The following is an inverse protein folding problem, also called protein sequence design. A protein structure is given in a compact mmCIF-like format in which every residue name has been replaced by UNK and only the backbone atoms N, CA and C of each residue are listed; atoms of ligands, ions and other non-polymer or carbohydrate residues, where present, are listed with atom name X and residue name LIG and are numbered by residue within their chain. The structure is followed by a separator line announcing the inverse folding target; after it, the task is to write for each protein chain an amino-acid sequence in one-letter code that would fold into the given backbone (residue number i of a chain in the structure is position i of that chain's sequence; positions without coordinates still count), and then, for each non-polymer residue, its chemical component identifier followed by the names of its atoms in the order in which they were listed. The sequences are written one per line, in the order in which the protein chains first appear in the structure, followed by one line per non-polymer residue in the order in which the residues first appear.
data_IF_964823647489
#
_entry.id   IF_964823647489
#
_cell.length_a   1.000
_cell.length_b   1.000
_cell.length_c   1.000
_cell.angle_alpha   90.00
_cell.angle_beta   90.00
_cell.angle_gamma   90.00
#
_symmetry.space_group_name_H-M   'P 1'
#
loop_
_entity.id
_entity.type
_entity.pdbx_description
1 polymer ?
#
# COMPACT_ATOMS: atom_id res chain seq x y z
N UNK A 1 -37.28 18.96 -22.20
CA UNK A 1 -38.62 18.48 -21.47
C UNK A 1 -38.14 17.74 -20.17
N UNK A 2 -38.45 18.52 -19.00
CA UNK A 2 -37.84 18.06 -18.18
C UNK A 2 -38.94 17.56 -16.95
N UNK A 3 -38.91 16.46 -16.78
CA UNK A 3 -40.10 15.44 -16.27
C UNK A 3 -39.64 15.35 -14.79
N UNK A 4 -40.45 16.17 -13.78
CA UNK A 4 -40.29 16.94 -12.51
C UNK A 4 -40.68 14.83 -11.93
N UNK A 5 -40.01 14.10 -11.15
CA UNK A 5 -40.72 13.47 -10.67
C UNK A 5 -40.59 13.50 -9.23
N UNK A 6 -41.69 13.40 -9.25
CA UNK A 6 -41.70 13.31 -7.67
C UNK A 6 -41.31 12.59 -6.39
N UNK A 7 -40.74 12.75 -5.90
CA UNK A 7 -39.65 12.15 -4.60
C UNK A 7 -39.93 10.75 -3.57
N UNK A 8 -41.22 10.58 -3.53
CA UNK A 8 -41.89 9.85 -2.93
C UNK A 8 -42.45 8.21 -3.70
N UNK A 9 -42.65 8.22 -4.89
CA UNK A 9 -42.14 6.85 -5.66
C UNK A 9 -41.31 5.93 -5.75
N UNK A 10 -39.71 6.16 -5.81
CA UNK A 10 -38.73 5.70 -5.78
C UNK A 10 -38.71 4.52 -4.62
N UNK A 11 -39.14 4.70 -3.95
CA UNK A 11 -39.35 3.21 -2.88
C UNK A 11 -39.93 1.57 -3.76
N UNK A 12 -40.50 2.03 -4.55
CA UNK A 12 -41.21 0.88 -5.34
C UNK A 12 -40.72 0.46 -6.52
N UNK A 13 -39.60 1.16 -7.12
CA UNK A 13 -39.26 0.80 -8.44
C UNK A 13 -37.87 0.04 -8.18
N UNK A 14 -36.68 -0.05 -7.12
CA UNK A 14 -35.62 -0.39 -6.79
C UNK A 14 -35.76 -2.00 -6.32
N UNK A 15 -34.68 -2.78 -6.91
CA UNK A 15 -34.43 -4.23 -6.42
C UNK A 15 -34.92 -4.03 -5.10
N UNK A 16 -35.56 -5.76 -4.41
CA UNK A 16 -35.50 -5.50 -3.02
C UNK A 16 -34.04 -5.71 -2.49
N UNK A 17 -33.04 -6.16 -3.10
CA UNK A 17 -31.03 -6.45 -2.89
C UNK A 17 -31.04 -5.03 -2.55
N UNK A 18 -30.95 -3.86 -3.16
CA UNK A 18 -31.09 -2.84 -3.25
C UNK A 18 -31.58 -1.83 -1.51
N UNK A 19 -32.75 -2.03 -1.45
CA UNK A 19 -33.88 -1.73 -0.19
C UNK A 19 -33.02 -2.39 0.84
N UNK A 20 -32.67 -3.74 1.10
CA UNK A 20 -32.15 -4.56 1.44
C UNK A 20 -30.64 -3.86 2.19
N UNK A 21 -30.07 -3.46 1.30
CA UNK A 21 -28.56 -3.60 1.25
C UNK A 21 -28.65 -1.90 1.78
N UNK A 22 -29.34 -0.72 1.78
CA UNK A 22 -29.49 0.36 1.88
C UNK A 22 -30.16 0.32 3.56
N UNK A 23 -30.90 -0.53 4.28
CA UNK A 23 -31.37 -0.40 5.33
C UNK A 23 -30.51 -0.30 6.08
N UNK A 24 -29.19 -0.39 6.53
CA UNK A 24 -28.40 -0.24 7.69
C UNK A 24 -27.07 0.88 7.47
N UNK A 25 -27.46 2.12 6.67
CA UNK A 25 -26.40 3.06 6.38
C UNK A 25 -27.08 4.33 7.17
N UNK A 26 -26.89 5.39 8.10
CA UNK A 26 -27.27 6.68 8.28
C UNK A 26 -27.44 7.52 7.03
N UNK A 27 -26.00 7.33 6.29
CA UNK A 27 -26.13 8.40 5.11
C UNK A 27 -26.70 7.53 3.31
N UNK A 28 -27.99 7.34 4.06
CA UNK A 28 -28.73 6.10 2.80
C UNK A 28 -29.07 7.13 1.21
N UNK A 29 -29.40 8.43 1.38
CA UNK A 29 -30.46 9.34 0.68
C UNK A 29 -29.49 9.35 -0.21
N UNK A 30 -28.22 9.86 0.19
CA UNK A 30 -27.64 10.51 -0.81
C UNK A 30 -26.57 9.56 -2.00
N UNK A 31 -26.34 8.04 -0.94
CA UNK A 31 -25.86 7.07 -2.18
C UNK A 31 -27.52 6.61 -3.23
N UNK A 32 -28.58 6.38 -2.41
CA UNK A 32 -29.00 5.75 -3.03
C UNK A 32 -29.62 6.37 -4.24
N UNK A 33 -29.42 7.86 -3.88
CA UNK A 33 -29.83 9.15 -5.47
C UNK A 33 -28.45 8.40 -6.53
N UNK A 34 -27.02 8.44 -6.19
CA UNK A 34 -26.30 8.22 -6.94
C UNK A 34 -26.35 6.71 -7.41
N UNK A 35 -26.42 5.34 -6.80
CA UNK A 35 -26.80 4.06 -7.48
C UNK A 35 -28.58 4.29 -8.47
N UNK A 36 -29.60 5.10 -8.07
CA UNK A 36 -29.92 5.00 -9.51
C UNK A 36 -30.12 6.03 -10.19
N UNK A 37 -29.03 7.08 -10.06
CA UNK A 37 -28.49 7.78 -11.48
C UNK A 37 -27.64 6.57 -12.75
N UNK A 38 -27.08 6.36 -11.83
CA UNK A 38 -25.90 5.11 -12.05
C UNK A 38 -26.96 3.85 -12.94
N UNK A 39 -27.78 3.44 -12.39
CA UNK A 39 -29.20 2.56 -12.95
C UNK A 39 -29.48 2.99 -14.13
N UNK A 40 -30.38 4.07 -14.07
CA UNK A 40 -30.70 4.65 -15.45
C UNK A 40 -29.66 5.23 -16.32
N UNK A 41 -28.54 5.71 -15.92
CA UNK A 41 -27.75 6.06 -17.16
C UNK A 41 -27.16 4.20 -17.64
N UNK A 42 -26.86 2.89 -16.94
CA UNK A 42 -26.55 1.90 -18.03
C UNK A 42 -28.15 1.38 -18.25
N UNK A 43 -28.97 2.49 -18.80
CA UNK A 43 -30.32 2.18 -19.50
C UNK A 43 -30.74 0.63 -18.93
N UNK A 44 -31.29 1.02 -17.21
CA UNK A 44 -32.35 -0.41 -16.53
C UNK A 44 -31.31 -1.81 -16.48
N UNK A 45 -30.48 -1.81 -16.59
CA UNK A 45 -29.34 -2.92 -16.93
C UNK A 45 -28.57 -2.82 -15.84
N UNK A 46 -28.53 -3.47 -14.51
CA UNK A 46 -27.73 -3.37 -13.84
C UNK A 46 -26.43 -4.15 -13.29
N UNK A 47 -26.02 -4.88 -15.19
CA UNK A 47 -25.40 -5.77 -14.91
C UNK A 47 -23.90 -4.65 -15.66
N UNK A 48 -24.80 -4.22 -16.28
CA UNK A 48 -23.90 -3.01 -17.08
C UNK A 48 -23.65 -1.79 -16.35
N UNK A 49 -24.08 -1.92 -15.24
CA UNK A 49 -23.70 -0.84 -14.00
C UNK A 49 -22.01 -0.61 -13.51
N UNK A 50 -21.24 0.05 -13.40
CA UNK A 50 -20.20 0.11 -12.86
C UNK A 50 -20.47 -0.20 -11.55
N UNK A 51 -20.82 -0.24 -10.59
CA UNK A 51 -21.72 -1.27 -9.01
C UNK A 51 -21.46 -2.51 -9.24
N UNK A 52 -21.31 -3.31 -10.35
CA UNK A 52 -21.23 -4.68 -10.65
C UNK A 52 -20.12 -5.00 -10.96
N UNK A 53 -19.08 -3.60 -12.06
CA UNK A 53 -17.91 -4.06 -12.23
C UNK A 53 -16.75 -3.47 -11.22
N UNK A 54 -17.21 -3.02 -10.24
CA UNK A 54 -16.04 -2.53 -9.49
C UNK A 54 -16.16 -2.96 -7.96
N UNK A 55 -17.02 -4.64 -8.02
CA UNK A 55 -16.99 -5.11 -6.66
C UNK A 55 -15.74 -6.40 -6.70
N UNK A 56 -14.95 -6.10 -7.21
CA UNK A 56 -13.31 -7.13 -6.90
C UNK A 56 -13.57 -7.28 -5.74
N UNK A 57 -13.96 -9.04 -5.00
CA UNK A 57 -13.79 -9.61 -4.23
C UNK A 57 -11.90 -9.44 -4.09
N UNK A 58 -11.79 -9.34 -2.81
CA UNK A 58 -10.25 -9.37 -2.77
C UNK A 58 -9.77 -10.76 -1.60
N UNK A 59 -9.62 -11.82 -2.10
CA UNK A 59 -9.72 -12.68 -0.91
C UNK A 59 -8.07 -13.00 -0.86
N UNK A 60 -7.77 -12.12 1.07
CA UNK A 60 -6.38 -12.01 1.55
C UNK A 60 -6.35 -12.72 2.35
N UNK A 61 -5.10 -14.04 1.96
CA UNK A 61 -4.78 -15.33 3.05
C UNK A 61 -4.06 -14.72 4.10
N UNK A 62 -4.82 -14.01 4.87
CA UNK A 62 -3.84 -13.81 6.38
C UNK A 62 -3.41 -14.64 7.28
N UNK A 63 -2.00 -15.04 7.55
CA UNK A 63 -1.29 -15.70 8.17
C UNK A 63 -1.32 -15.47 9.63
N UNK A 64 -2.57 -16.16 10.78
CA UNK A 64 -1.79 -16.16 11.92
C UNK A 64 -1.59 -17.09 12.97
N UNK A 65 -0.35 -16.89 13.46
CA UNK A 65 -0.13 -18.05 14.58
C UNK A 65 -0.86 -18.44 15.34
N UNK A 66 -1.61 -19.92 15.53
CA UNK A 66 -2.28 -20.42 16.70
C UNK A 66 -1.81 -20.69 17.85
N UNK A 67 -1.66 -20.36 19.05
CA UNK A 67 -1.17 -20.86 20.55
C UNK A 67 -2.32 -21.60 20.98
N UNK A 68 -1.33 -22.58 21.98
CA UNK A 68 -2.38 -23.11 22.42
C UNK A 68 -1.41 -22.84 24.14
N UNK A 69 -2.35 -23.58 24.80
CA UNK A 69 -1.82 -23.43 26.82
C UNK A 69 -1.21 -24.93 26.65
N UNK A 70 -0.16 -25.36 26.82
CA UNK A 70 0.44 -26.50 27.45
C UNK A 70 0.93 -26.81 28.27
N UNK A 71 0.31 -27.99 28.82
CA UNK A 71 0.93 -28.32 30.36
C UNK A 71 2.71 -29.07 30.48
N UNK A 72 2.90 -28.37 31.45
CA UNK A 72 4.76 -28.72 31.47
C UNK A 72 4.68 -30.02 31.12
N UNK A 73 4.06 -31.32 31.83
CA UNK A 73 4.29 -32.76 31.49
C UNK A 73 4.24 -33.37 29.61
N UNK A 74 3.48 -32.52 29.02
CA UNK A 74 3.45 -32.57 27.65
C UNK A 74 4.03 -31.74 26.71
N UNK A 75 5.06 -30.43 27.24
CA UNK A 75 5.98 -30.16 26.89
C UNK A 75 7.83 -30.98 27.13
N UNK A 76 7.61 -31.54 28.35
CA UNK A 76 8.43 -32.40 28.78
C UNK A 76 8.64 -33.73 27.49
N UNK A 77 7.36 -34.25 27.33
CA UNK A 77 7.11 -34.88 26.49
C UNK A 77 8.32 -34.82 24.78
N UNK A 78 7.22 -33.78 24.87
CA UNK A 78 7.41 -32.93 23.37
C UNK A 78 8.86 -32.71 22.70
N UNK A 79 9.78 -31.84 24.00
CA UNK A 79 10.69 -31.61 23.54
C UNK A 79 12.06 -31.58 24.65
N UNK A 80 11.71 -32.60 25.12
CA UNK A 80 12.68 -32.91 26.30
C UNK A 80 12.84 -32.17 27.56
N UNK A 81 13.19 -32.59 28.47
CA UNK A 81 13.33 -31.80 29.94
C UNK A 81 13.81 -30.70 30.28
N UNK A 82 14.89 -30.53 29.35
CA UNK A 82 15.87 -29.48 29.46
C UNK A 82 15.22 -28.62 29.07
N UNK A 83 14.46 -28.29 27.53
CA UNK A 83 14.18 -27.26 26.87
C UNK A 83 13.12 -26.86 27.14
N UNK A 84 11.74 -27.69 27.98
CA UNK A 84 10.66 -27.69 29.00
C UNK A 84 11.02 -26.20 29.61
N UNK A 85 12.17 -26.94 30.61
CA UNK A 85 12.47 -26.19 31.91
C UNK A 85 12.89 -24.36 31.05
N UNK A 86 13.75 -24.33 30.06
CA UNK A 86 13.71 -23.38 29.48
C UNK A 86 12.83 -22.33 28.98
N UNK A 87 11.78 -22.83 28.40
CA UNK A 87 10.75 -22.69 27.81
C UNK A 87 9.61 -21.97 28.57
N UNK A 88 9.64 -22.96 29.99
CA UNK A 88 8.86 -22.27 31.37
C UNK A 88 9.42 -21.12 31.94
N UNK A 89 10.53 -20.96 32.26
CA UNK A 89 11.35 -20.08 32.70
C UNK A 89 10.99 -18.55 31.59
N UNK A 90 11.28 -18.38 30.36
CA UNK A 90 11.16 -17.74 29.34
C UNK A 90 9.75 -16.88 29.28
N UNK A 91 9.02 -18.18 29.89
CA UNK A 91 7.64 -17.38 29.72
C UNK A 91 7.29 -16.58 30.78
N UNK A 92 8.19 -17.27 32.39
CA UNK A 92 7.52 -16.96 33.37
C UNK A 92 8.06 -15.32 33.29
N UNK A 93 9.16 -15.41 32.86
CA UNK A 93 9.97 -13.97 32.76
C UNK A 93 9.19 -12.80 32.21
N UNK A 94 8.65 -13.57 30.93
CA UNK A 94 7.59 -12.65 29.86
C UNK A 94 6.48 -12.27 30.52
N UNK A 95 5.36 -13.14 31.46
CA UNK A 95 4.52 -12.53 32.39
C UNK A 95 4.77 -12.09 33.28
N UNK A 96 6.01 -11.73 34.04
CA UNK A 96 6.73 -10.49 35.08
C UNK A 96 7.15 -9.63 34.36
N UNK A 97 7.37 -9.09 33.03
CA UNK A 97 7.58 -7.82 32.52
C UNK A 97 6.31 -7.40 31.52
N UNK A 98 5.33 -8.12 31.34
CA UNK A 98 4.04 -7.72 30.61
C UNK A 98 3.78 -6.56 31.32
N UNK A 99 3.01 -5.42 30.46
CA UNK A 99 2.53 -4.57 30.99
C UNK A 99 0.97 -4.75 31.10
N UNK A 100 0.63 -4.65 32.90
CA UNK A 100 -0.98 -5.05 33.29
C UNK A 100 -1.93 -4.81 31.70
N UNK A 101 -2.14 -3.70 31.32
CA UNK A 101 -3.17 -3.90 29.81
C UNK A 101 -2.96 -4.94 29.09
N UNK A 102 -1.97 -5.82 28.95
CA UNK A 102 -1.90 -6.58 27.57
C UNK A 102 -2.42 -7.59 28.64
N UNK A 103 -3.76 -8.41 27.74
CA UNK A 103 -5.07 -9.57 27.89
C UNK A 103 -3.83 -10.83 27.68
N UNK A 104 -2.75 -10.89 27.15
CA UNK A 104 -1.72 -11.96 26.56
C UNK A 104 -1.14 -12.87 28.00
N UNK A 105 -2.08 -13.81 28.02
CA UNK A 105 -1.10 -15.29 29.04
C UNK A 105 0.07 -15.83 28.77
N UNK A 106 0.97 -15.42 29.33
CA UNK A 106 2.09 -16.09 28.61
C UNK A 106 2.51 -17.92 29.44
N UNK A 107 2.04 -17.46 30.77
CA UNK A 107 2.14 -18.80 31.68
C UNK A 107 1.34 -18.73 32.77
N UNK A 108 0.90 -20.10 33.50
CA UNK A 108 -0.29 -19.68 34.27
C UNK A 108 0.05 -21.21 35.54
N UNK A 109 -0.41 -21.05 36.61
CA UNK A 109 -0.19 -22.58 37.27
C UNK A 109 -1.53 -23.48 37.50
N UNK A 110 -1.80 -23.98 37.30
CA UNK A 110 -2.78 -25.10 37.18
C UNK A 110 -3.93 -24.71 38.75
N UNK A 111 -5.15 -24.35 37.71
CA UNK A 111 -6.13 -23.86 39.06
C UNK A 111 -6.53 -24.75 40.18
N UNK A 112 -6.71 -26.09 40.05
CA UNK A 112 -6.96 -27.26 41.01
C UNK A 112 -5.39 -27.94 41.14
N UNK A 113 -4.41 -28.15 40.90
CA UNK A 113 -3.15 -28.55 41.12
C UNK A 113 -2.21 -28.05 41.39
N UNK A 114 -1.67 -27.76 42.35
CA UNK A 114 -0.53 -26.99 43.06
C UNK A 114 0.75 -27.89 42.70
N UNK A 115 0.96 -28.27 41.62
CA UNK A 115 2.10 -28.83 41.27
C UNK A 115 3.29 -28.62 39.65
N UNK A 116 4.36 -28.54 39.72
CA UNK A 116 5.32 -27.85 38.43
C UNK A 116 4.55 -28.50 37.46
N UNK A 117 4.62 -29.90 37.51
CA UNK A 117 4.26 -30.65 35.80
C UNK A 117 2.87 -30.24 35.52
N UNK A 118 1.83 -29.46 36.09
CA UNK A 118 0.30 -29.66 36.01
C UNK A 118 0.82 -27.44 35.29
N UNK A 119 1.61 -26.78 35.54
CA UNK A 119 1.85 -26.03 35.03
C UNK A 119 1.25 -25.70 33.36
N UNK A 120 0.89 -24.56 32.79
CA UNK A 120 0.67 -24.44 31.85
C UNK A 120 1.31 -23.34 31.27
N UNK A 121 1.51 -23.60 29.68
CA UNK A 121 2.27 -22.37 29.08
C UNK A 121 2.03 -22.26 27.58
N UNK A 122 1.94 -21.12 27.17
CA UNK A 122 1.10 -20.63 25.91
C UNK A 122 2.56 -20.92 25.03
N UNK A 123 2.23 -21.84 23.97
CA UNK A 123 3.55 -22.20 23.18
C UNK A 123 2.44 -22.11 21.50
N UNK A 124 3.52 -21.90 20.43
CA UNK A 124 3.05 -22.08 19.32
C UNK A 124 2.97 -23.17 19.05
N UNK A 125 1.41 -23.74 17.97
CA UNK A 125 1.08 -24.51 17.67
C UNK A 125 1.55 -24.91 16.41
N UNK A 126 0.70 -24.42 15.70
CA UNK A 126 0.61 -24.24 14.13
C UNK A 126 0.69 -22.84 13.51
N UNK A 127 0.44 -22.85 12.09
CA UNK A 127 0.16 -21.56 11.30
C UNK A 127 -1.06 -21.60 10.64
N UNK A 128 -2.03 -20.72 11.10
CA UNK A 128 -3.34 -21.06 10.72
C UNK A 128 -3.72 -19.82 9.45
N UNK A 129 -4.04 -20.40 8.17
CA UNK A 129 -4.46 -19.42 7.09
C UNK A 129 -5.85 -19.26 7.42
N UNK A 130 -6.20 -18.06 7.63
CA UNK A 130 -7.45 -17.36 7.73
C UNK A 130 -7.44 -16.84 6.42
N UNK A 131 -8.82 -17.35 5.12
CA UNK A 131 -9.18 -16.44 4.01
C UNK A 131 -9.67 -15.45 4.54
N UNK A 132 -9.57 -14.25 4.77
CA UNK A 132 -10.31 -12.69 4.86
C UNK A 132 -10.30 -12.58 4.06
N UNK A 133 -12.27 -12.57 3.23
CA UNK A 133 -12.86 -12.22 2.49
C UNK A 133 -13.08 -10.58 2.82
N UNK A 134 -11.89 -9.80 2.13
CA UNK A 134 -12.66 -8.53 2.22
C UNK A 134 -13.13 -7.83 1.09
N UNK A 135 -14.31 -7.41 1.14
CA UNK A 135 -15.22 -6.67 -0.28
C UNK A 135 -14.85 -5.61 0.37
N UNK A 136 -13.63 -4.91 -0.62
CA UNK A 136 -13.02 -3.56 -0.91
C UNK A 136 -13.66 -2.88 -1.91
N UNK A 137 -15.03 -1.95 -1.46
CA UNK A 137 -15.83 -1.49 -1.85
C UNK A 137 -15.16 0.16 -2.43
N UNK A 138 -13.51 -0.39 -3.21
CA UNK A 138 -13.56 1.14 -4.00
C UNK A 138 -14.30 1.51 -4.76
N UNK A 139 -14.92 2.73 -4.09
CA UNK A 139 -16.17 3.89 -5.28
C UNK A 139 -14.75 4.79 -6.01
N UNK A 140 -13.84 3.64 -6.94
CA UNK A 140 -13.34 4.23 -8.20
C UNK A 140 -14.61 4.86 -9.11
N UNK A 141 -14.38 6.21 -9.73
CA UNK A 141 -15.29 6.68 -10.28
C UNK A 141 -14.55 5.90 -11.83
N UNK A 142 -15.11 4.76 -12.34
CA UNK A 142 -14.37 4.13 -13.66
C UNK A 142 -15.31 4.76 -14.17
N UNK A 143 -15.16 6.39 -15.24
CA UNK A 143 -15.93 6.51 -16.16
C UNK A 143 -15.65 5.65 -17.20
N UNK A 144 -15.81 4.73 -17.65
CA UNK A 144 -15.93 4.31 -19.06
C UNK A 144 -16.33 5.76 -20.22
N UNK A 145 -15.93 6.89 -20.54
CA UNK A 145 -16.03 7.39 -21.33
C UNK A 145 -15.11 7.53 -21.95
N UNK A 146 -15.24 7.73 -23.68
CA UNK A 146 -13.63 8.47 -24.42
C UNK A 146 -13.61 9.89 -23.35
N UNK A 147 -12.83 9.80 -22.27
CA UNK A 147 -12.28 10.95 -21.79
C UNK A 147 -10.79 11.12 -22.94
N UNK A 148 -11.48 12.68 -23.76
CA UNK A 148 -10.36 13.55 -24.75
C UNK A 148 -9.18 13.83 -24.23
N UNK A 149 -8.05 13.75 -24.15
CA UNK A 149 -6.55 13.66 -23.76
C UNK A 149 -6.32 15.30 -23.13
N UNK A 150 -7.50 16.28 -22.76
CA UNK A 150 -7.82 17.66 -22.27
C UNK A 150 -8.56 16.99 -20.89
N UNK A 151 -9.56 16.14 -20.50
CA UNK A 151 -9.93 15.67 -19.26
C UNK A 151 -9.07 14.50 -18.56
N UNK A 152 -8.24 14.09 -19.61
CA UNK A 152 -7.23 12.83 -18.35
C UNK A 152 -6.49 13.96 -18.18
N UNK A 153 -5.88 15.03 -18.71
CA UNK A 153 -5.03 15.94 -17.68
C UNK A 153 -5.44 16.36 -16.28
N UNK A 154 -6.74 17.20 -16.33
CA UNK A 154 -6.97 17.43 -15.31
C UNK A 154 -7.35 16.33 -14.29
N UNK A 155 -7.85 15.19 -14.11
CA UNK A 155 -8.08 14.64 -13.39
C UNK A 155 -6.54 13.88 -12.91
N UNK A 156 -5.61 13.80 -14.16
CA UNK A 156 -4.35 13.24 -13.60
C UNK A 156 -3.89 14.42 -12.41
N UNK A 157 -3.78 15.69 -12.51
CA UNK A 157 -3.42 16.97 -11.97
C UNK A 157 -3.53 16.58 -10.46
N UNK A 158 -5.02 16.40 -10.14
CA UNK A 158 -5.42 16.09 -8.97
C UNK A 158 -5.17 15.23 -8.15
N UNK A 159 -4.96 14.11 -8.84
CA UNK A 159 -3.88 13.02 -8.18
C UNK A 159 -3.05 12.72 -8.17
N UNK A 160 -1.98 13.70 -8.72
CA UNK A 160 -0.37 14.01 -8.08
C UNK A 160 -0.09 15.27 -7.42
N UNK A 161 -1.07 16.03 -7.18
CA UNK A 161 -0.96 16.98 -5.95
C UNK A 161 -1.57 16.44 -4.62
N UNK A 162 -0.24 15.84 -4.17
CA UNK A 162 -0.76 14.86 -2.50
C UNK A 162 -1.25 16.00 -1.44
N UNK A 163 -2.37 17.06 -2.16
CA UNK A 163 -2.88 17.56 -0.91
C UNK A 163 -4.38 17.89 -0.68
N UNK A 164 -4.77 16.76 0.01
CA UNK A 164 -6.35 16.65 0.41
C UNK A 164 -6.52 17.05 1.23
N UNK A 165 -5.31 18.12 1.99
CA UNK A 165 -5.36 18.61 3.55
C UNK A 165 -6.18 19.92 3.07
N UNK A 166 -6.61 20.64 2.05
CA UNK A 166 -7.17 22.03 2.36
C UNK A 166 -8.48 22.20 1.31
N UNK A 167 -9.40 21.30 1.63
CA UNK A 167 -10.91 21.50 1.22
C UNK A 167 -11.75 21.73 1.80
N UNK A 168 -11.59 22.72 3.53
CA UNK A 168 -12.58 22.86 4.12
C UNK A 168 -11.62 24.18 4.43
N UNK A 169 -12.70 25.13 4.79
CA UNK A 169 -12.94 26.57 5.14
C UNK A 169 -12.77 28.03 3.84
N UNK A 170 -13.01 27.89 2.70
CA UNK A 170 -14.00 28.69 2.13
C UNK A 170 -15.21 29.22 2.23
N UNK A 171 -15.53 29.86 3.15
CA UNK A 171 -17.14 29.90 3.92
C UNK A 171 -17.67 31.29 2.90
N UNK A 172 -19.09 30.48 2.60
CA UNK A 172 -20.11 31.76 1.89
C UNK A 172 -19.85 32.64 2.45
N UNK A 173 -19.09 33.34 2.32
CA UNK A 173 -19.30 34.90 2.94
C UNK A 173 -20.10 35.99 2.27
N UNK A 174 -21.96 35.75 2.12
CA UNK A 174 -22.35 37.35 1.87
C UNK A 174 -21.64 38.35 2.39
N UNK A 175 -21.07 39.38 2.03
CA UNK A 175 -20.68 40.68 2.32
C UNK A 175 -21.02 41.54 1.42
N UNK A 176 -21.91 42.51 2.13
CA UNK A 176 -22.86 43.42 1.39
C UNK A 176 -21.31 44.88 1.49
N UNK A 177 -21.81 45.76 -0.06
CA UNK A 177 -20.88 46.69 -0.30
C UNK A 177 -19.75 47.10 -0.01
N UNK A 178 -18.71 46.91 -1.00
CA UNK A 178 -17.58 47.85 -1.13
C UNK A 178 -17.12 48.09 -2.71
N UNK A 179 -17.50 49.05 -3.67
CA UNK A 179 -16.81 48.77 -4.90
C UNK A 179 -15.01 49.85 -4.74
N UNK A 180 -14.48 49.26 -4.42
CA UNK A 180 -12.77 49.60 -4.85
C UNK A 180 -12.73 48.56 -6.45
N UNK A 181 -12.14 49.64 -7.06
CA UNK A 181 -11.04 49.25 -8.24
C UNK A 181 -9.69 48.88 -7.98
N UNK A 182 -9.45 47.69 -7.93
CA UNK A 182 -7.67 47.24 -7.51
C UNK A 182 -7.83 45.68 -8.47
N UNK A 183 -6.88 46.31 -9.13
CA UNK A 183 -6.35 45.38 -10.53
C UNK A 183 -5.80 44.00 -9.70
N UNK A 184 -6.74 42.84 -10.18
CA UNK A 184 -6.28 41.56 -10.06
C UNK A 184 -4.82 41.32 -10.72
N UNK A 185 -3.72 40.99 -9.86
CA UNK A 185 -2.74 40.39 -10.36
C UNK A 185 -2.65 39.44 -11.37
N UNK A 186 -1.96 39.56 -12.63
CA UNK A 186 -1.97 38.67 -13.28
C UNK A 186 -1.28 37.33 -13.27
N UNK A 187 -2.35 36.39 -13.62
CA UNK A 187 -1.58 34.88 -13.13
C UNK A 187 -0.47 34.46 -13.60
N UNK A 188 0.16 33.67 -12.83
CA UNK A 188 1.44 33.04 -13.21
C UNK A 188 1.49 32.16 -14.32
N UNK A 189 1.98 32.43 -15.52
CA UNK A 189 2.02 32.06 -16.78
C UNK A 189 3.01 31.00 -16.64
N UNK A 190 2.33 30.04 -16.33
CA UNK A 190 2.85 28.42 -16.53
C UNK A 190 3.75 27.88 -17.85
N UNK A 191 4.94 27.96 -17.07
CA UNK A 191 6.12 28.13 -18.57
C UNK A 191 5.59 26.09 -19.15
N UNK A 192 5.52 26.20 -20.32
CA UNK A 192 5.23 24.62 -21.03
C UNK A 192 6.25 24.04 -20.59
N UNK A 193 6.16 22.75 -20.18
CA UNK A 193 7.24 21.80 -19.33
C UNK A 193 7.79 21.09 -20.76
N UNK A 194 8.96 21.53 -21.20
CA UNK A 194 9.63 21.03 -22.60
C UNK A 194 9.34 18.93 -22.31
N UNK A 195 8.30 18.76 -23.27
CA UNK A 195 8.20 17.26 -23.57
C UNK A 195 9.54 16.60 -23.87
N UNK A 196 9.68 15.55 -23.14
CA UNK A 196 11.18 15.07 -23.59
C UNK A 196 10.77 13.58 -24.75
N UNK A 197 11.97 13.63 -26.06
CA UNK A 197 11.81 12.79 -26.92
C UNK A 197 11.43 11.77 -26.24
N UNK A 198 10.75 10.85 -26.75
CA UNK A 198 11.02 8.93 -26.17
C UNK A 198 11.99 8.47 -26.29
N UNK A 199 12.86 8.70 -27.55
CA UNK A 199 14.12 8.41 -27.56
C UNK A 199 15.09 8.14 -26.98
N UNK A 200 15.23 9.04 -26.21
CA UNK A 200 15.61 9.99 -25.19
C UNK A 200 15.69 9.29 -23.73
N UNK A 201 14.01 9.21 -23.72
CA UNK A 201 13.60 8.66 -22.40
C UNK A 201 13.93 7.28 -22.15
N UNK A 202 13.77 6.55 -23.40
CA UNK A 202 14.51 5.33 -23.28
C UNK A 202 15.72 4.63 -23.09
N UNK A 203 16.75 5.51 -23.78
CA UNK A 203 17.89 5.67 -23.51
C UNK A 203 18.62 6.06 -22.07
N UNK A 204 17.55 6.79 -21.34
CA UNK A 204 18.07 7.40 -20.44
C UNK A 204 17.90 6.23 -18.89
N UNK A 205 16.70 5.78 -19.23
CA UNK A 205 15.78 4.61 -18.77
C UNK A 205 17.37 3.18 -18.56
N UNK A 206 17.23 2.46 -20.10
CA UNK A 206 18.22 1.80 -20.13
C UNK A 206 19.35 2.06 -19.58
N UNK A 207 20.39 3.16 -19.50
CA UNK A 207 21.68 3.93 -18.69
C UNK A 207 21.27 3.75 -17.06
N UNK A 208 20.34 4.27 -16.74
CA UNK A 208 19.77 4.10 -15.11
C UNK A 208 19.80 2.88 -14.59
N UNK A 209 19.02 1.79 -15.77
CA UNK A 209 19.27 0.45 -15.36
C UNK A 209 20.53 0.03 -14.79
N UNK A 210 21.24 0.23 -15.68
CA UNK A 210 23.03 -0.22 -15.52
C UNK A 210 23.49 0.18 -14.20
N UNK A 211 23.28 1.66 -13.84
CA UNK A 211 23.89 2.09 -12.71
C UNK A 211 22.80 1.01 -11.46
N UNK A 212 21.62 0.83 -11.51
CA UNK A 212 21.23 0.62 -10.49
C UNK A 212 21.24 -1.42 -10.51
N UNK A 213 21.93 -2.15 -11.30
CA UNK A 213 22.53 -2.93 -11.03
C UNK A 213 23.86 -2.89 -10.66
N UNK A 214 24.69 -2.10 -11.15
CA UNK A 214 25.96 -2.09 -10.24
C UNK A 214 25.72 -1.40 -8.51
N UNK A 215 24.57 -1.17 -8.40
CA UNK A 215 24.70 -0.46 -6.91
C UNK A 215 23.78 -2.14 -6.55
N UNK A 216 23.28 -2.57 -6.88
CA UNK A 216 22.69 -3.86 -6.30
C UNK A 216 23.51 -5.32 -5.98
N UNK A 217 24.99 -5.12 -6.94
CA UNK A 217 25.77 -6.03 -6.91
C UNK A 217 26.66 -5.54 -5.79
N UNK A 218 26.59 -4.01 -5.24
CA UNK A 218 27.50 -3.58 -4.13
C UNK A 218 26.62 -4.16 -2.85
N UNK A 219 25.47 -4.15 -3.24
CA UNK A 219 24.39 -4.22 -1.88
C UNK A 219 24.58 -6.56 -1.62
N UNK A 220 24.70 -6.66 -2.65
CA UNK A 220 24.78 -8.52 -2.94
C UNK A 220 26.14 -8.55 -2.06
N UNK A 221 27.16 -7.85 -2.23
CA UNK A 221 28.72 -8.21 -1.58
C UNK A 221 28.11 -7.79 -0.49
N UNK A 222 27.64 -6.60 0.46
CA UNK A 222 27.58 -5.96 1.60
C UNK A 222 26.63 -7.00 2.10
N UNK A 223 26.02 -7.25 1.85
CA UNK A 223 25.04 -8.47 2.58
C UNK A 223 25.54 -9.39 2.82
N UNK A 224 26.32 -10.12 1.76
CA UNK A 224 27.24 -11.75 1.69
C UNK A 224 28.45 -11.25 3.09
N UNK A 225 29.16 -9.64 3.32
CA UNK A 225 30.24 -10.22 4.17
C UNK A 225 29.60 -9.61 5.41
N UNK A 226 27.80 -9.55 5.82
CA UNK A 226 27.46 -8.98 7.13
C UNK A 226 27.36 -10.32 8.00
N UNK A 227 28.13 -10.16 9.27
CA UNK A 227 28.74 -10.89 10.41
C UNK A 227 27.46 -10.98 11.29
N UNK A 228 26.89 -9.60 11.39
CA UNK A 228 26.37 -9.49 12.77
C UNK A 228 24.76 -9.63 12.40
N UNK A 229 24.06 -10.09 11.07
CA UNK A 229 22.86 -10.77 10.68
C UNK A 229 22.57 -12.10 11.04
N UNK A 230 21.60 -12.14 11.70
CA UNK A 230 21.64 -14.08 11.26
C UNK A 230 21.31 -14.80 10.23
N UNK A 231 21.97 -15.94 10.38
CA UNK A 231 21.77 -16.45 8.80
C UNK A 231 20.70 -16.93 8.24
N UNK A 232 19.44 -16.80 8.72
CA UNK A 232 18.06 -16.75 8.01
C UNK A 232 17.62 -15.51 7.18
N UNK A 233 18.19 -14.28 8.32
CA UNK A 233 18.08 -12.98 7.49
C UNK A 233 19.12 -12.36 6.24
N UNK A 234 19.94 -13.14 6.48
CA UNK A 234 20.85 -12.92 5.21
C UNK A 234 20.30 -13.58 3.99
N UNK A 235 20.00 -15.16 4.43
CA UNK A 235 19.42 -15.50 3.15
C UNK A 235 18.60 -14.97 2.42
N UNK A 236 17.33 -14.26 3.64
CA UNK A 236 16.05 -13.46 3.03
C UNK A 236 16.70 -12.37 2.06
N UNK A 237 17.38 -11.92 2.53
CA UNK A 237 18.20 -10.52 1.94
C UNK A 237 18.52 -10.77 0.46
N UNK A 238 19.43 -11.94 0.38
CA UNK A 238 20.15 -12.58 -0.57
C UNK A 238 19.27 -13.02 -1.58
N UNK A 239 18.08 -13.75 -1.36
CA UNK A 239 16.89 -14.16 -2.26
C UNK A 239 16.00 -12.65 -2.53
N UNK A 240 16.05 -11.88 -2.00
CA UNK A 240 15.21 -10.85 -2.41
C UNK A 240 16.42 -9.74 -3.55
N UNK A 241 17.48 -9.69 -2.83
CA UNK A 241 18.88 -9.02 -4.08
C UNK A 241 18.28 -9.66 -5.31
N UNK A 242 18.40 -11.29 -5.25
CA UNK A 242 18.48 -11.70 -6.79
C UNK A 242 17.81 -11.49 -7.46
N UNK A 243 16.13 -11.72 -6.24
CA UNK A 243 15.15 -11.33 -7.06
C UNK A 243 14.59 -10.24 -7.99
N UNK A 244 15.19 -8.68 -7.59
CA UNK A 244 15.48 -7.34 -8.02
C UNK A 244 16.54 -7.73 -8.65
N UNK A 245 17.17 -8.31 -8.85
CA UNK A 245 18.43 -8.46 -10.28
C UNK A 245 18.01 -9.40 -11.05
N UNK A 246 16.88 -9.99 -11.04
CA UNK A 246 16.02 -10.52 -12.37
C UNK A 246 15.25 -9.46 -13.04
N UNK A 247 14.38 -9.04 -12.03
CA UNK A 247 13.22 -7.89 -12.26
C UNK A 247 13.64 -6.97 -13.12
N UNK A 248 15.25 -6.40 -12.69
CA UNK A 248 15.56 -5.27 -13.64
C UNK A 248 16.37 -5.57 -14.64
N UNK A 249 16.78 -6.55 -14.60
CA UNK A 249 17.67 -7.42 -16.01
C UNK A 249 16.60 -7.63 -16.94
N UNK A 250 15.66 -8.36 -16.66
CA UNK A 250 14.52 -8.37 -17.56
C UNK A 250 13.65 -7.37 -18.24
N UNK A 251 13.22 -6.38 -17.18
CA UNK A 251 12.59 -5.21 -17.89
C UNK A 251 14.03 -4.30 -18.43
N UNK A 252 15.20 -4.57 -18.04
CA UNK A 252 16.09 -3.39 -19.15
C UNK A 252 15.99 -4.51 -20.67
N UNK A 253 16.10 -5.51 -20.55
CA UNK A 253 16.02 -6.64 -22.08
C UNK A 253 14.85 -6.20 -22.50
N UNK A 254 14.01 -5.95 -21.98
CA UNK A 254 12.31 -5.81 -22.59
C UNK A 254 12.82 -3.76 -23.33
N UNK A 255 13.18 -3.09 -22.58
CA UNK A 255 13.36 -1.52 -22.51
C UNK A 255 14.57 -1.51 -24.16
N UNK A 256 15.72 -2.62 -23.95
CA UNK A 256 16.76 -2.82 -24.88
C UNK A 256 16.36 -3.34 -26.56
N UNK A 257 15.26 -4.30 -26.24
CA UNK A 257 14.37 -4.76 -27.88
C UNK A 257 13.46 -3.85 -27.88
N UNK A 258 12.88 -2.69 -27.22
CA UNK A 258 11.63 -1.65 -27.83
C UNK A 258 12.89 -0.46 -28.12
N UNK A 259 13.84 -0.27 -28.06
CA UNK A 259 15.11 0.60 -28.51
C UNK A 259 15.44 -0.13 -29.78
N UNK A 260 16.00 -1.04 -30.00
CA UNK A 260 16.26 -1.26 -30.80
C UNK A 260 15.04 -1.53 -32.20
N UNK A 261 14.18 -1.29 -32.01
CA UNK A 261 12.79 -1.10 -32.79
C UNK A 261 12.41 0.20 -33.01
N UNK A 262 13.18 1.24 -32.14
CA UNK A 262 13.37 2.69 -32.88
C UNK A 262 14.50 3.14 -33.45
N UNK A 263 15.38 2.22 -33.57
CA UNK A 263 16.26 2.40 -34.57
C UNK A 263 16.25 2.82 -36.21
N UNK A 264 16.55 3.82 -36.73
CA UNK A 264 16.18 4.41 -38.06
C UNK A 264 14.91 5.06 -37.84
N UNK A 265 14.04 5.02 -36.99
CA UNK A 265 12.73 6.06 -37.25
C UNK A 265 12.88 7.81 -36.44
N UNK A 266 12.53 8.22 -37.34
CA UNK A 266 12.24 10.14 -36.82
C UNK A 266 11.29 9.91 -35.60
N UNK A 267 11.20 11.01 -34.77
CA UNK A 267 10.33 10.94 -33.58
C UNK A 267 8.49 11.13 -34.39
N UNK A 268 8.79 12.01 -35.33
CA UNK A 268 7.12 11.79 -36.14
C UNK A 268 6.98 10.09 -35.94
N UNK A 269 7.38 9.73 -36.77
CA UNK A 269 7.18 8.41 -36.99
C UNK A 269 7.20 7.18 -35.69
N UNK A 270 7.93 7.67 -34.76
CA UNK A 270 7.54 7.18 -33.45
C UNK A 270 6.22 7.61 -32.87
N UNK A 271 6.06 8.45 -32.85
CA UNK A 271 4.18 9.16 -32.34
C UNK A 271 3.29 8.69 -33.26
N UNK A 272 3.62 8.39 -34.52
CA UNK A 272 2.30 7.17 -35.49
C UNK A 272 2.26 6.10 -35.21
N UNK A 273 3.03 5.67 -34.46
CA UNK A 273 3.33 4.01 -34.44
C UNK A 273 2.58 3.74 -32.98
N UNK A 274 1.52 4.03 -32.37
CA UNK A 274 0.69 4.08 -31.28
C UNK A 274 1.03 2.64 -30.66
N UNK A 275 1.03 1.35 -31.37
CA UNK A 275 1.56 -0.16 -30.44
C UNK A 275 2.93 0.10 -30.19
N UNK A 276 3.64 0.71 -30.79
CA UNK A 276 5.25 0.67 -30.35
C UNK A 276 4.99 2.46 -29.34
N UNK A 277 4.70 2.64 -28.97
CA UNK A 277 4.68 3.72 -28.26
C UNK A 277 3.69 3.70 -26.82
N UNK A 278 2.81 2.74 -26.68
CA UNK A 278 2.15 1.67 -25.97
C UNK A 278 3.55 0.96 -25.15
N UNK A 279 3.61 -0.09 -26.32
CA UNK A 279 5.05 -0.79 -25.61
C UNK A 279 6.17 -0.03 -25.31
N UNK A 280 6.66 0.56 -25.60
CA UNK A 280 7.54 1.55 -24.59
C UNK A 280 7.06 1.75 -23.34
N UNK A 281 6.15 2.68 -23.36
CA UNK A 281 5.54 3.24 -22.39
C UNK A 281 5.58 2.33 -20.82
N UNK A 282 4.94 0.92 -21.19
CA UNK A 282 4.67 -0.14 -20.66
C UNK A 282 5.96 -0.76 -19.99
N UNK A 283 7.14 -0.80 -21.30
CA UNK A 283 8.31 -1.09 -20.27
C UNK A 283 9.04 -0.23 -19.69
N UNK A 284 8.46 1.23 -19.35
CA UNK A 284 9.33 2.29 -18.99
C UNK A 284 8.31 2.23 -17.74
N UNK A 285 7.40 1.91 -17.77
CA UNK A 285 6.24 1.80 -16.36
C UNK A 285 6.94 0.21 -15.20
N UNK A 286 7.28 -0.66 -15.90
CA UNK A 286 7.86 -1.70 -15.06
C UNK A 286 9.05 -2.16 -15.03
N UNK A 287 10.30 -0.90 -15.59
CA UNK A 287 11.56 -0.70 -14.80
C UNK A 287 11.21 0.33 -14.21
N UNK A 288 10.75 1.03 -13.62
CA UNK A 288 9.97 2.10 -12.74
C UNK A 288 9.98 1.35 -11.59
N UNK A 289 8.84 0.61 -11.94
CA UNK A 289 8.18 -0.16 -10.68
C UNK A 289 9.43 -1.28 -10.01
N UNK A 290 9.94 -1.39 -10.87
CA UNK A 290 11.05 -2.59 -10.20
C UNK A 290 12.03 -1.53 -9.69
N UNK A 291 12.57 -0.61 -10.15
CA UNK A 291 13.44 0.70 -9.72
C UNK A 291 12.75 0.49 -8.01
N UNK A 292 11.15 1.13 -7.89
CA UNK A 292 11.14 1.40 -6.43
C UNK A 292 10.65 0.25 -5.58
N UNK A 293 10.46 -0.93 -6.45
CA UNK A 293 10.62 -2.05 -5.46
C UNK A 293 12.41 -2.35 -4.70
N UNK A 294 13.18 -2.29 -5.28
CA UNK A 294 14.55 -1.99 -5.33
C UNK A 294 15.06 -1.39 -4.07
N UNK A 295 14.55 0.06 -3.76
CA UNK A 295 14.81 1.01 -3.24
C UNK A 295 13.97 0.72 -1.80
N UNK A 296 12.99 0.08 -2.15
CA UNK A 296 12.07 -0.73 -0.79
C UNK A 296 13.04 -1.98 -0.09
N UNK A 297 13.45 -2.63 -0.79
CA UNK A 297 14.39 -3.47 -0.40
C UNK A 297 15.66 -2.96 0.39
N UNK A 298 16.35 -2.13 -0.17
CA UNK A 298 17.66 -1.43 -0.31
C UNK A 298 17.20 -0.74 1.40
N UNK A 299 16.49 -0.24 2.02
CA UNK A 299 15.77 0.48 2.69
C UNK A 299 15.74 -0.19 3.97
N UNK A 300 14.86 -1.52 3.89
CA UNK A 300 14.87 -2.60 4.48
C UNK A 300 16.48 -3.06 5.16
N UNK A 301 17.14 -3.37 4.16
CA UNK A 301 18.95 -4.07 4.40
C UNK A 301 19.31 -2.75 5.06
N UNK A 302 19.51 -1.58 4.64
CA UNK A 302 20.17 -0.48 5.42
C UNK A 302 19.74 -0.42 7.28
N UNK A 303 18.38 -0.71 7.05
CA UNK A 303 17.79 -0.73 8.88
C UNK A 303 18.43 -1.38 9.11
N UNK A 304 18.65 -2.69 8.68
CA UNK A 304 19.03 -3.90 9.64
C UNK A 304 20.09 -4.56 9.69
N UNK A 305 21.40 -3.55 8.60
CA UNK A 305 22.86 -3.44 8.97
C UNK A 305 23.68 -2.46 9.61
N UNK A 306 22.85 -1.29 9.47
CA UNK A 306 23.53 -0.01 9.63
C UNK A 306 23.02 0.11 11.30
N UNK A 307 23.94 0.22 12.23
CA UNK A 307 23.04 -0.03 13.60
C UNK A 307 22.32 1.41 13.93
N UNK A 308 21.40 1.48 14.15
CA UNK A 308 20.80 2.36 14.81
C UNK A 308 21.47 3.70 15.43
N UNK A 309 21.88 4.80 15.02
CA UNK A 309 23.51 5.72 15.95
C UNK A 309 22.46 5.33 17.69
N UNK A 310 22.90 4.82 18.44
CA UNK A 310 22.66 5.04 19.85
C UNK A 310 22.09 5.94 20.16
N UNK A 311 20.63 6.34 20.41
CA UNK A 311 19.78 7.85 20.38
C UNK A 311 20.70 8.04 22.08
N UNK A 312 21.65 8.66 22.53
CA UNK A 312 22.17 8.87 23.68
C UNK A 312 20.93 9.57 24.07
N UNK A 313 20.66 8.88 25.03
CA UNK A 313 19.66 9.14 26.21
C UNK A 313 19.75 10.71 26.36
N UNK A 314 18.87 12.07 25.83
CA UNK A 314 18.74 13.06 26.14
C UNK A 314 18.58 13.12 27.45
N UNK A 315 19.68 12.84 28.28
CA UNK A 315 19.56 12.83 29.85
C UNK A 315 20.11 14.65 30.21
N UNK A 316 18.86 14.83 31.03
CA UNK A 316 18.57 16.22 31.31
C UNK A 316 19.44 17.23 31.00
N UNK A 317 19.65 17.74 29.79
CA UNK A 317 20.40 19.31 29.95
C UNK A 317 18.80 20.28 30.16
N UNK A 318 17.93 20.31 30.91
CA UNK A 318 16.99 20.46 31.16
C UNK A 318 16.96 21.11 32.47
N UNK A 319 18.25 20.43 33.35
CA UNK A 319 18.39 20.64 35.03
C UNK A 319 19.28 22.18 35.08
N UNK A 320 20.07 22.34 34.25
CA UNK A 320 20.64 23.67 34.62
C UNK A 320 20.38 24.89 33.65
N UNK A 321 19.18 24.92 33.32
CA UNK A 321 19.10 26.15 32.93
C UNK A 321 17.85 26.82 34.34
N UNK A 322 17.08 26.34 34.98
CA UNK A 322 16.63 26.56 36.72
C UNK A 322 17.11 27.12 37.38
N UNK A 323 18.63 27.17 37.25
CA UNK A 323 19.72 27.32 38.39
C UNK A 323 20.58 28.61 38.27
N UNK A 324 20.22 29.31 37.29
CA UNK A 324 21.08 30.88 37.14
C UNK A 324 19.81 31.46 37.12
#
# INVERSE_FOLDING_TARGET
MFINHTHTDLGNRLPPAVLEKAKGRRHNRQIIAELFEQWLSAGEDWMRSSLVCNASRSLQQRRRGKYVMLEMKVLKARYGNGIAKQILQEKKEMEDKKDPSDPVVYWMKHPDIPHEDHEMVRVFDSMVYEDEVSDDLTMGVSATGELDASQTRQVMQVAVAGDIGRFQSAGLGLQPGGAVPGGSPPAPVEKPKKVVPLSKQLTNKISSSSTKLTELMAWEAKVTDNTVLSATLLNGFKSELTARKEAISNAKTSLETSYAKTLGKTEQQLQEDQGLVNEITTNIAAIESAFNSFNGTIKTIKMSIDPQPKREPKAKAKAKAAAA
#
